data_IF_409452785704
#
_entry.id   IF_409452785704
#
_cell.length_a   1.000
_cell.length_b   1.000
_cell.length_c   1.000
_cell.angle_alpha   90.00
_cell.angle_beta   90.00
_cell.angle_gamma   90.00
#
_symmetry.space_group_name_H-M   'P 1'
#
loop_
_entity.id
_entity.type
_entity.pdbx_description
1 polymer ?
#
# COMPACT_ATOMS: atom_id res chain seq x y z
N UNK A 1 12.94 -6.22 0.47
CA UNK A 1 14.39 -6.96 0.04
C UNK A 1 15.72 -6.92 1.36
N UNK A 2 15.83 -7.77 2.01
CA UNK A 2 16.87 -7.66 2.67
C UNK A 2 18.38 -7.70 2.27
N UNK A 3 18.65 -6.88 2.67
CA UNK A 3 20.73 -7.01 2.30
C UNK A 3 21.50 -6.77 3.39
N UNK A 4 22.12 -8.16 3.69
CA UNK A 4 22.56 -7.97 5.43
C UNK A 4 22.12 -7.78 6.53
N UNK A 5 22.01 -6.99 7.33
CA UNK A 5 21.33 -6.78 8.49
C UNK A 5 20.17 -5.39 7.80
N UNK A 6 20.71 -4.73 6.73
CA UNK A 6 19.43 -3.54 6.66
C UNK A 6 18.62 -4.04 5.38
N UNK A 7 17.51 -3.56 5.07
CA UNK A 7 16.35 -3.72 4.50
C UNK A 7 16.69 -2.26 3.29
N UNK A 8 16.51 -3.14 2.42
CA UNK A 8 16.96 -2.21 0.79
C UNK A 8 15.00 -2.51 0.06
N UNK A 9 14.85 -1.06 0.13
CA UNK A 9 13.36 -0.67 -0.78
C UNK A 9 13.59 0.31 -1.51
N UNK A 10 14.95 -0.11 -2.04
CA UNK A 10 14.69 0.97 -3.46
C UNK A 10 14.11 0.26 -4.91
N UNK A 11 13.80 0.92 -5.56
CA UNK A 11 13.55 0.46 -6.85
C UNK A 11 13.92 -0.91 -7.38
N UNK A 12 15.59 -1.15 -7.74
CA UNK A 12 15.91 -2.11 -8.20
C UNK A 12 16.03 -3.29 -7.34
N UNK A 13 16.48 -3.21 -6.29
CA UNK A 13 15.63 -5.03 -5.51
C UNK A 13 14.29 -4.62 -5.32
N UNK A 14 13.16 -4.06 -5.12
CA UNK A 14 11.76 -4.38 -5.17
C UNK A 14 11.33 -4.43 -6.55
N UNK A 15 11.85 -4.40 -7.80
CA UNK A 15 11.44 -4.97 -9.42
C UNK A 15 12.32 -5.87 -8.96
N UNK A 16 13.12 -6.45 -8.80
CA UNK A 16 13.93 -7.44 -8.47
C UNK A 16 13.21 -8.57 -7.97
N UNK A 17 13.18 -8.40 -6.92
CA UNK A 17 12.02 -9.24 -5.82
C UNK A 17 10.72 -9.89 -6.31
N UNK A 18 10.06 -8.71 -7.19
CA UNK A 18 8.44 -9.20 -7.65
C UNK A 18 8.55 -9.64 -8.91
N UNK A 19 9.65 -9.24 -9.66
CA UNK A 19 10.15 -10.45 -11.15
C UNK A 19 10.48 -11.94 -10.59
N UNK A 20 11.17 -11.85 -9.83
CA UNK A 20 11.47 -13.68 -9.07
C UNK A 20 9.92 -14.08 -8.51
N UNK A 21 9.48 -13.48 -7.72
CA UNK A 21 8.25 -14.47 -7.07
C UNK A 21 7.58 -14.65 -8.45
N UNK A 22 7.27 -13.56 -9.72
CA UNK A 22 6.10 -13.93 -10.92
C UNK A 22 6.71 -15.01 -11.34
N UNK A 23 8.02 -15.06 -11.90
CA UNK A 23 8.74 -16.13 -12.25
C UNK A 23 8.80 -17.17 -11.72
N UNK A 24 8.62 -17.50 -10.30
CA UNK A 24 8.19 -19.10 -9.73
C UNK A 24 6.83 -19.12 -9.41
N UNK A 25 5.77 -18.52 -9.65
CA UNK A 25 4.39 -18.54 -10.11
C UNK A 25 3.35 -17.63 -9.19
N UNK A 26 4.12 -16.86 -8.53
CA UNK A 26 3.35 -15.94 -8.09
C UNK A 26 1.63 -15.31 -8.44
N UNK A 27 0.63 -15.21 -8.02
CA UNK A 27 -0.57 -14.32 -9.27
C UNK A 27 -1.08 -13.17 -8.62
N UNK A 28 -0.15 -12.97 -7.19
CA UNK A 28 -0.20 -11.41 -6.87
C UNK A 28 0.95 -11.45 -6.00
N UNK A 29 1.80 -10.27 -6.37
CA UNK A 29 3.14 -9.76 -5.41
C UNK A 29 2.61 -9.26 -4.45
N UNK A 30 2.81 -8.95 -3.11
CA UNK A 30 2.97 -8.07 -1.93
C UNK A 30 4.31 -7.75 -1.97
N UNK A 31 4.58 -5.81 -1.84
CA UNK A 31 6.39 -5.64 -1.42
C UNK A 31 5.54 -3.87 -1.25
N UNK A 32 6.87 -3.20 -0.87
CA UNK A 32 6.79 -1.98 -0.16
C UNK A 32 6.92 -1.41 -1.92
N UNK A 33 6.48 -0.06 -0.69
CA UNK A 33 6.11 1.25 -1.73
C UNK A 33 7.78 1.84 -1.90
N UNK A 34 8.16 2.68 -3.02
CA UNK A 34 9.50 2.78 -3.61
C UNK A 34 9.23 4.45 -4.13
N UNK A 35 10.14 5.12 -4.42
CA UNK A 35 10.38 5.92 -5.26
C UNK A 35 10.51 5.59 -6.66
N UNK A 36 9.76 6.01 -7.68
CA UNK A 36 9.46 5.45 -8.81
C UNK A 36 8.56 3.95 -9.25
N UNK A 37 7.69 3.72 -8.39
CA UNK A 37 6.91 2.84 -7.96
C UNK A 37 6.18 2.47 -9.37
N UNK A 38 5.96 3.60 -10.23
CA UNK A 38 4.85 3.42 -11.37
C UNK A 38 6.11 2.65 -11.61
N UNK A 39 7.07 2.50 -12.75
CA UNK A 39 8.40 1.58 -13.25
C UNK A 39 8.51 0.42 -12.40
N UNK A 40 8.00 0.05 -11.33
CA UNK A 40 7.72 -1.18 -10.52
C UNK A 40 6.54 -1.90 -11.22
N UNK A 41 6.03 -1.32 -11.67
CA UNK A 41 4.49 -1.81 -11.42
C UNK A 41 4.10 -2.38 -13.32
N UNK A 42 4.63 -1.04 -14.15
CA UNK A 42 5.30 -1.47 -15.66
C UNK A 42 6.06 -2.90 -15.53
N UNK A 43 6.83 -3.23 -14.75
CA UNK A 43 7.46 -4.43 -15.01
C UNK A 43 6.94 -5.60 -14.21
N UNK A 44 6.11 -5.73 -13.81
CA UNK A 44 5.46 -6.66 -12.66
C UNK A 44 4.05 -6.77 -13.59
N UNK A 45 3.85 -7.98 -14.37
CA UNK A 45 2.79 -8.72 -14.82
C UNK A 45 1.64 -8.91 -14.19
N UNK A 46 2.12 -9.19 -13.07
CA UNK A 46 0.05 -9.75 -12.15
C UNK A 46 0.59 -8.46 -11.41
N UNK A 47 -1.05 -8.25 -10.26
CA UNK A 47 -1.14 -7.08 -9.88
C UNK A 47 -0.81 -6.87 -8.15
N UNK A 48 -0.17 -6.18 -7.93
CA UNK A 48 1.12 -5.82 -7.19
C UNK A 48 -0.08 -4.81 -5.99
N UNK A 49 0.04 -5.82 -4.44
CA UNK A 49 -0.10 -5.12 -3.49
C UNK A 49 0.89 -4.53 -2.51
N UNK A 50 0.49 -3.17 -1.74
CA UNK A 50 1.28 -2.60 -0.93
C UNK A 50 1.64 -2.97 0.44
N UNK A 51 2.49 -2.84 0.88
CA UNK A 51 2.36 -3.21 2.46
C UNK A 51 2.40 -1.81 2.99
N UNK A 52 1.84 -2.24 3.99
CA UNK A 52 1.17 -0.83 4.71
C UNK A 52 2.56 -0.43 6.00
N UNK A 53 3.10 -0.97 6.77
CA UNK A 53 4.12 -0.75 7.37
C UNK A 53 3.79 -0.32 8.76
N UNK A 54 4.38 0.40 9.88
CA UNK A 54 4.21 0.91 11.06
C UNK A 54 3.22 1.70 11.15
N UNK A 55 2.53 1.61 12.11
CA UNK A 55 1.46 2.53 12.38
C UNK A 55 1.78 4.49 12.08
N UNK A 56 0.87 5.03 11.41
CA UNK A 56 1.35 6.17 11.45
C UNK A 56 -0.24 6.72 11.35
N UNK A 57 -0.38 8.18 11.48
CA UNK A 57 -1.78 9.03 12.17
C UNK A 57 -2.70 8.54 10.73
N UNK A 58 -4.04 8.28 10.57
CA UNK A 58 -5.09 8.16 10.08
C UNK A 58 -4.76 8.56 8.62
N UNK A 59 -5.16 9.92 8.71
CA UNK A 59 -5.16 10.66 7.39
C UNK A 59 -3.47 10.69 6.52
N UNK A 60 -2.22 10.38 7.30
CA UNK A 60 -1.02 9.78 6.35
C UNK A 60 -1.29 8.57 6.13
N UNK A 61 -2.11 7.75 6.69
CA UNK A 61 -2.59 6.05 6.22
C UNK A 61 -3.06 6.25 4.70
N UNK A 62 -4.18 7.68 4.77
CA UNK A 62 -4.96 7.28 3.65
C UNK A 62 -4.57 7.66 2.83
N UNK A 63 -3.53 8.65 2.87
CA UNK A 63 -2.67 9.39 1.34
C UNK A 63 -1.22 8.70 0.88
N UNK A 64 -0.85 8.00 1.91
CA UNK A 64 -0.03 6.48 1.68
C UNK A 64 -1.37 5.91 0.72
N UNK A 65 -1.56 5.15 1.11
CA UNK A 65 -2.93 4.22 0.15
C UNK A 65 -3.52 4.87 -0.89
N UNK A 66 -3.52 6.30 -0.80
CA UNK A 66 -4.05 7.37 -2.32
C UNK A 66 -3.22 7.05 -3.32
N UNK A 67 -1.66 7.19 -2.78
CA UNK A 67 -0.41 7.68 -3.78
C UNK A 67 -0.15 6.27 -4.14
N UNK A 68 -0.37 5.24 -3.71
CA UNK A 68 0.09 3.51 -4.09
C UNK A 68 -0.66 3.45 -5.25
N UNK A 69 -2.03 3.54 -5.49
CA UNK A 69 -3.27 3.65 -6.18
C UNK A 69 -2.92 4.33 -6.98
N UNK A 70 -2.78 5.72 -6.96
CA UNK A 70 -2.12 6.86 -8.31
C UNK A 70 -1.17 5.99 -9.11
N UNK A 71 -0.04 5.59 -8.36
CA UNK A 71 0.58 4.71 -8.86
C UNK A 71 0.89 3.66 -9.46
N UNK A 72 -0.03 3.21 -9.47
CA UNK A 72 -1.02 1.55 -9.95
C UNK A 72 -0.81 0.39 -9.28
N UNK A 73 -0.69 0.28 -7.20
CA UNK A 73 -1.00 -0.37 -7.14
C UNK A 73 -2.69 -0.46 -7.34
N UNK A 74 -2.50 -2.24 -7.19
CA UNK A 74 -4.08 -3.21 -7.62
C UNK A 74 -4.84 -2.49 -5.94
N UNK A 75 -4.09 -3.03 -5.13
CA UNK A 75 -4.32 -2.70 -3.56
C UNK A 75 -3.63 -2.36 -2.51
N UNK A 76 -3.82 -2.71 -1.24
CA UNK A 76 -2.98 -2.49 -0.17
C UNK A 76 -3.08 -3.18 0.93
N UNK A 77 -2.32 -3.50 1.74
CA UNK A 77 -2.21 -4.83 2.57
C UNK A 77 -1.68 -4.03 4.01
N UNK A 78 -2.79 -3.78 4.86
CA UNK A 78 -2.59 -2.87 5.81
C UNK A 78 -2.91 -3.57 7.21
N UNK A 79 -2.67 -4.12 7.78
CA UNK A 79 -2.55 -4.47 9.85
C UNK A 79 -2.74 -3.52 10.15
N UNK A 80 -1.19 -2.78 10.78
CA UNK A 80 -1.46 -1.84 12.08
C UNK A 80 -2.51 -0.22 11.32
N UNK A 81 -2.39 -0.08 10.53
CA UNK A 81 -2.55 0.93 10.67
C UNK A 81 -4.15 0.93 10.42
N UNK A 82 -4.73 -0.42 10.40
CA UNK A 82 -6.22 -0.85 10.57
C UNK A 82 -6.70 -0.97 12.17
N UNK A 83 -5.92 -2.16 12.86
CA UNK A 83 -6.41 -2.25 14.08
C UNK A 83 -5.89 -1.47 14.95
N UNK A 84 -4.79 -0.70 15.11
CA UNK A 84 -4.28 0.07 15.53
C UNK A 84 -4.40 1.57 15.39
N UNK A 85 -5.63 1.71 14.77
CA UNK A 85 -6.58 2.89 14.62
C UNK A 85 -7.80 3.27 15.75
N UNK A 86 -7.71 4.49 15.66
CA UNK A 86 -8.92 4.72 16.81
C UNK A 86 -10.18 3.82 16.93
N UNK A 87 -10.77 3.84 15.41
CA UNK A 87 -11.61 2.78 15.07
C UNK A 87 -11.81 2.17 14.30
N UNK A 88 -11.36 0.86 14.05
CA UNK A 88 -10.53 -0.14 13.00
C UNK A 88 -12.03 0.04 12.58
N UNK A 89 -13.33 -0.42 12.37
CA UNK A 89 -14.42 -0.60 11.37
C UNK A 89 -14.40 0.73 10.17
N UNK A 90 -14.26 2.06 11.13
CA UNK A 90 -14.23 3.10 10.13
C UNK A 90 -13.24 3.27 9.40
N UNK A 91 -11.98 3.23 9.75
CA UNK A 91 -10.87 2.96 8.91
C UNK A 91 -10.66 1.73 7.83
N UNK A 92 -11.26 0.88 8.04
CA UNK A 92 -11.42 -0.32 7.13
C UNK A 92 -12.30 0.76 5.91
N UNK A 93 -13.70 1.03 6.24
CA UNK A 93 -14.68 1.71 5.28
C UNK A 93 -14.20 2.85 4.83
N UNK A 94 -13.24 4.05 5.42
CA UNK A 94 -11.69 5.07 4.96
C UNK A 94 -11.38 4.49 3.77
N UNK A 95 -10.16 3.28 4.42
CA UNK A 95 -9.22 2.93 3.43
C UNK A 95 -9.78 1.98 1.94
N UNK A 96 -11.32 1.52 2.13
CA UNK A 96 -11.87 0.46 1.20
C UNK A 96 -12.50 2.03 0.50
N UNK A 97 -12.86 3.22 0.82
CA UNK A 97 -13.25 4.23 -0.14
C UNK A 97 -12.20 4.70 -0.97
N UNK A 98 -10.74 4.77 -0.43
CA UNK A 98 -9.75 5.37 -1.48
C UNK A 98 -8.91 4.62 -2.48
N UNK A 99 -8.99 3.17 -1.74
CA UNK A 99 -8.47 2.22 -2.72
C UNK A 99 -9.58 2.10 -3.47
N UNK A 100 -11.03 1.27 -3.12
CA UNK A 100 -11.63 0.89 -4.47
C UNK A 100 -12.11 1.94 -5.11
N UNK A 101 -12.89 2.92 -4.42
CA UNK A 101 -14.07 4.03 -5.01
C UNK A 101 -12.89 5.22 -5.36
N UNK A 102 -11.77 5.64 -5.39
CA UNK A 102 -10.77 6.54 -6.02
C UNK A 102 -11.13 8.03 -4.84
N UNK A 103 -11.53 7.65 -3.62
CA UNK A 103 -12.19 8.75 -3.20
C UNK A 103 -10.56 9.35 -2.50
N UNK A 104 -10.78 10.94 -1.99
CA UNK A 104 -9.60 11.63 -2.03
C UNK A 104 -9.39 11.68 -0.37
N UNK A 105 -8.50 11.49 -0.18
CA UNK A 105 -7.64 10.95 1.45
C UNK A 105 -8.08 12.01 2.48
N UNK A 106 -8.01 13.34 2.32
CA UNK A 106 -8.78 14.27 3.48
C UNK A 106 -10.40 14.36 3.13
N UNK A 107 -11.00 13.90 2.07
CA UNK A 107 -12.72 13.97 1.97
C UNK A 107 -12.84 12.12 3.11
N UNK A 108 -12.10 11.00 2.86
CA UNK A 108 -12.18 9.80 3.41
C UNK A 108 -11.78 10.02 5.04
N UNK A 109 -11.02 10.73 5.54
CA UNK A 109 -10.62 11.00 6.46
C UNK A 109 -11.85 12.01 7.56
N UNK A 110 -12.46 12.71 6.75
CA UNK A 110 -13.71 13.48 7.14
C UNK A 110 -14.71 12.67 7.51
N UNK A 111 -15.08 11.78 6.57
CA UNK A 111 -15.90 10.75 6.97
C UNK A 111 -15.76 9.83 8.03
N UNK A 112 -14.25 9.54 8.33
CA UNK A 112 -13.53 8.70 9.19
C UNK A 112 -13.90 8.99 10.52
N UNK A 113 -13.40 10.64 11.15
CA UNK A 113 -13.98 11.33 11.39
C UNK A 113 -15.28 11.38 12.41
N UNK A 114 -16.09 11.78 11.31
CA UNK A 114 -17.45 11.77 11.24
C UNK A 114 -17.94 10.59 11.90
N UNK A 115 -17.59 9.81 11.46
CA UNK A 115 -18.04 8.17 12.41
C UNK A 115 -17.84 7.77 13.56
N UNK A 116 -17.08 8.65 14.01
CA UNK A 116 -16.62 8.56 15.30
C UNK A 116 -17.11 8.43 16.78
#
# INVERSE_FOLDING_TARGET
TAVGKDMNRDLRYLSLASRIAVELGADIVKTYYCDGFNELIAACPVPVVIAGGKKVPELDALEFAHKAISDGASGVDMGRNIFQSESPENMIQAVRSVVVNGEKPDKAFEQYKNSL
#
